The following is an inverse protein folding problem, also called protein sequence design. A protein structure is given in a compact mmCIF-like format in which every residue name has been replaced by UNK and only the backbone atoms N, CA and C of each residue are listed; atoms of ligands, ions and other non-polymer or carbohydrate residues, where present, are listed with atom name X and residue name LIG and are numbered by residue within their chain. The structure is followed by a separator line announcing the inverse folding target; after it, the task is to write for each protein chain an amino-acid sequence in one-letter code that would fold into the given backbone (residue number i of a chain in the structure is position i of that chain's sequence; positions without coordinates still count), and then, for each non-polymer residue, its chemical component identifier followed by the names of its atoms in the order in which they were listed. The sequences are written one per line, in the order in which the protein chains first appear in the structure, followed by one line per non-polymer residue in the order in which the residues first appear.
data_IF_430751153137
#
_entry.id   IF_430751153137
#
_cell.length_a   1.000
_cell.length_b   1.000
_cell.length_c   1.000
_cell.angle_alpha   90.00
_cell.angle_beta   90.00
_cell.angle_gamma   90.00
#
_symmetry.space_group_name_H-M   'P 1'
#
loop_
_entity.id
_entity.type
_entity.pdbx_description
1 polymer ?
#
# COMPACT_ATOMS: atom_id res chain seq x y z
N UNK A 1 -4.32 22.62 -10.19
CA UNK A 1 -3.57 21.50 -9.47
C UNK A 1 -4.53 20.62 -10.49
N UNK A 2 -3.46 19.49 -10.91
CA UNK A 2 -3.87 18.13 -11.46
C UNK A 2 -4.31 17.30 -10.18
N UNK A 3 -5.04 17.09 -9.84
CA UNK A 3 -5.89 16.27 -8.96
C UNK A 3 -5.44 14.58 -9.41
N UNK A 4 -4.69 13.84 -9.21
CA UNK A 4 -4.60 12.88 -8.87
C UNK A 4 -5.96 12.38 -8.52
N UNK A 5 -6.33 11.63 -9.36
CA UNK A 5 -7.38 11.10 -9.07
C UNK A 5 -7.23 9.82 -8.22
N UNK A 6 -7.48 9.99 -6.84
CA UNK A 6 -7.32 8.82 -6.33
C UNK A 6 -7.57 7.43 -6.02
N UNK A 7 -7.10 6.06 -6.44
CA UNK A 7 -7.75 4.93 -6.88
C UNK A 7 -7.19 4.03 -5.67
N UNK A 8 -8.21 3.02 -5.72
CA UNK A 8 -8.27 2.01 -4.54
C UNK A 8 -7.04 1.14 -5.38
N UNK A 9 -6.02 0.97 -3.95
CA UNK A 9 -4.79 0.41 -3.62
C UNK A 9 -5.02 -1.12 -4.46
N UNK A 10 -6.08 -1.99 -4.05
CA UNK A 10 -6.38 -3.46 -4.21
C UNK A 10 -7.11 -3.69 -5.88
N UNK A 11 -8.25 -2.89 -5.77
CA UNK A 11 -8.88 -3.24 -6.87
C UNK A 11 -9.41 -2.16 -8.34
N UNK A 12 -8.27 -0.83 -8.01
CA UNK A 12 -8.17 0.18 -8.66
C UNK A 12 -9.73 0.91 -8.92
N UNK A 13 -10.93 0.59 -7.87
CA UNK A 13 -11.93 1.65 -8.06
C UNK A 13 -11.56 2.99 -7.25
N UNK A 14 -12.16 3.85 -8.17
CA UNK A 14 -12.03 5.47 -7.97
C UNK A 14 -12.56 6.00 -6.82
N UNK A 15 -12.35 7.32 -6.18
CA UNK A 15 -12.72 7.57 -5.18
C UNK A 15 -12.67 6.88 -3.59
N UNK A 16 -11.76 6.61 -3.63
CA UNK A 16 -11.24 5.55 -2.10
C UNK A 16 -11.65 6.17 -0.71
N UNK A 17 -12.64 5.88 0.40
CA UNK A 17 -12.58 6.81 1.54
C UNK A 17 -11.98 6.16 2.37
N UNK A 18 -11.02 5.44 2.19
CA UNK A 18 -10.34 5.07 3.80
C UNK A 18 -9.13 5.03 3.15
N UNK A 19 -7.90 5.40 4.36
CA UNK A 19 -6.41 5.20 4.69
C UNK A 19 -6.22 3.91 5.16
N UNK A 20 -5.76 3.11 4.71
CA UNK A 20 -4.32 1.68 5.47
C UNK A 20 -3.25 2.48 5.99
N UNK A 21 -2.76 3.20 6.91
CA UNK A 21 -1.64 4.10 7.64
C UNK A 21 -0.56 3.40 7.51
N UNK A 22 -0.77 2.25 8.18
CA UNK A 22 1.17 1.60 8.19
C UNK A 22 1.16 0.78 6.51
N UNK A 23 0.37 0.91 5.61
CA UNK A 23 0.84 0.55 4.17
C UNK A 23 0.84 1.80 3.72
N UNK A 24 0.69 2.98 3.45
CA UNK A 24 0.98 4.23 3.08
C UNK A 24 -0.48 3.97 1.43
N UNK A 25 -1.65 3.49 1.69
CA UNK A 25 -2.68 3.86 0.66
C UNK A 25 -3.37 3.89 0.96
N UNK A 26 -4.39 4.55 -0.05
CA UNK A 26 -6.18 4.48 0.38
C UNK A 26 -6.71 3.54 -0.33
N UNK A 27 -7.92 2.93 0.01
CA UNK A 27 -8.74 1.86 -0.18
C UNK A 27 -10.72 2.23 -0.46
N UNK A 28 -10.94 1.79 -1.42
CA UNK A 28 -12.51 1.93 -1.41
C UNK A 28 -13.40 0.93 -0.22
N UNK A 29 -14.74 1.12 0.04
CA UNK A 29 -15.27 0.53 1.41
C UNK A 29 -15.30 -1.10 0.95
N UNK A 30 -15.10 -1.59 0.02
CA UNK A 30 -15.26 -3.22 -0.31
C UNK A 30 -14.11 -3.91 0.30
N UNK A 31 -12.93 -3.27 -0.24
CA UNK A 31 -11.85 -3.39 -0.06
C UNK A 31 -11.06 -3.50 1.48
N UNK A 32 -11.69 -1.82 2.17
CA UNK A 32 -11.86 -1.75 3.27
C UNK A 32 -12.10 -2.68 4.15
N UNK A 33 -13.65 -3.30 3.94
CA UNK A 33 -14.99 -4.46 4.91
C UNK A 33 -13.24 -5.41 4.95
N UNK A 34 -12.72 -6.14 4.00
CA UNK A 34 -11.95 -6.78 4.24
C UNK A 34 -10.65 -6.37 4.97
N UNK A 35 -9.70 -5.50 4.66
CA UNK A 35 -8.76 -4.84 5.51
C UNK A 35 -9.34 -5.33 7.31
N UNK A 36 -10.13 -4.92 7.18
CA UNK A 36 -11.12 -4.65 8.79
C UNK A 36 -11.04 -6.07 9.72
N UNK A 37 -10.96 -7.00 8.56
CA UNK A 37 -11.25 -8.84 8.90
C UNK A 37 -9.59 -9.27 9.24
N UNK A 38 -8.54 -8.53 8.65
CA UNK A 38 -7.27 -9.29 8.64
C UNK A 38 -6.55 -8.47 10.17
N UNK A 39 -7.45 -7.39 10.93
CA UNK A 39 -6.50 -6.98 12.28
C UNK A 39 -5.34 -6.03 12.24
N UNK A 40 -5.58 -5.28 12.86
CA UNK A 40 -4.99 -3.76 13.73
C UNK A 40 -3.31 -3.97 13.20
N UNK A 41 -2.71 -5.27 13.46
CA UNK A 41 -1.56 -6.02 13.74
C UNK A 41 -0.72 -5.87 12.01
N UNK A 42 -2.26 -6.19 11.03
CA UNK A 42 -1.49 -5.79 9.78
C UNK A 42 -2.02 -4.65 8.40
N UNK A 43 -3.44 -4.55 9.29
CA UNK A 43 -3.98 -2.69 8.62
C UNK A 43 -4.67 -2.11 9.63
N UNK A 44 -4.04 -0.98 9.72
CA UNK A 44 -4.40 0.41 10.34
C UNK A 44 -5.31 1.33 9.38
N UNK A 45 -6.59 1.02 9.31
CA UNK A 45 -7.67 1.54 8.39
C UNK A 45 -8.32 2.98 9.91
N UNK A 46 -8.33 4.13 8.66
CA UNK A 46 -8.88 5.45 8.98
C UNK A 46 -9.69 5.94 8.05
N UNK A 47 -10.82 6.90 7.99
CA UNK A 47 -11.66 6.63 7.07
C UNK A 47 -11.33 8.28 6.79
N UNK A 48 -11.60 8.82 5.52
CA UNK A 48 -10.89 9.97 5.01
C UNK A 48 -11.57 10.98 5.61
N UNK A 49 -13.07 10.88 5.78
CA UNK A 49 -13.89 12.23 6.41
C UNK A 49 -14.30 12.42 7.49
N UNK A 50 -13.49 11.59 8.43
CA UNK A 50 -13.55 11.40 9.88
C UNK A 50 -13.23 13.14 10.29
N UNK A 51 -14.12 13.86 11.15
CA UNK A 51 -13.91 15.39 11.17
C UNK A 51 -12.55 15.58 12.48
N UNK A 52 -11.49 14.47 12.19
CA UNK A 52 -10.30 14.83 13.00
C UNK A 52 -9.41 13.73 12.08
N UNK A 53 -8.76 14.49 11.01
CA UNK A 53 -7.45 14.09 10.90
C UNK A 53 -6.70 14.98 10.92
N UNK A 54 -5.27 14.64 11.60
CA UNK A 54 -4.14 15.53 11.90
C UNK A 54 -3.53 15.93 10.40
N UNK A 55 -3.89 16.99 9.95
CA UNK A 55 -3.33 17.46 8.60
C UNK A 55 -2.00 16.93 8.29
N UNK A 56 -1.05 16.61 9.07
CA UNK A 56 0.72 15.60 8.71
C UNK A 56 0.30 14.33 8.69
N UNK A 57 -0.77 14.00 9.37
CA UNK A 57 -0.94 12.43 8.81
C UNK A 57 -1.55 12.12 7.88
N UNK A 58 -2.39 13.15 7.44
CA UNK A 58 -3.19 13.13 5.66
C UNK A 58 -2.05 13.60 4.87
N UNK A 59 -1.26 14.29 5.13
CA UNK A 59 0.09 14.85 4.08
C UNK A 59 1.09 13.50 4.04
N UNK A 60 1.20 12.88 5.07
CA UNK A 60 2.12 11.89 4.90
C UNK A 60 1.56 10.26 3.95
N UNK A 61 0.41 10.17 4.35
CA UNK A 61 -0.86 9.55 3.62
C UNK A 61 -0.08 9.53 1.81
N UNK A 62 -1.07 11.06 1.88
CA UNK A 62 -0.92 11.20 0.59
C UNK A 62 0.32 11.44 -0.24
N UNK A 63 2.15 12.20 0.36
CA UNK A 63 3.03 11.67 -0.07
C UNK A 63 3.43 10.25 -0.37
N UNK A 64 3.65 9.03 0.51
CA UNK A 64 3.12 7.82 0.42
C UNK A 64 3.00 7.61 -1.34
N UNK A 65 1.53 7.71 -0.65
CA UNK A 65 0.76 7.14 -2.09
C UNK A 65 1.51 7.76 -3.30
N UNK A 66 1.34 8.92 -3.50
CA UNK A 66 2.02 9.84 -4.63
C UNK A 66 3.28 9.12 -4.99
N UNK A 67 4.41 8.77 -4.19
CA UNK A 67 5.47 8.27 -3.74
C UNK A 67 5.56 6.90 -4.52
N UNK A 68 4.56 6.29 -4.58
CA UNK A 68 4.39 4.94 -5.08
C UNK A 68 4.54 4.01 -3.76
N UNK A 69 3.89 3.82 -3.13
CA UNK A 69 4.34 3.27 -1.79
C UNK A 69 3.70 1.56 -2.33
N UNK A 70 2.27 1.98 -2.67
CA UNK A 70 1.53 0.55 -3.83
C UNK A 70 2.73 -0.06 -4.33
N UNK A 71 3.63 -0.04 -5.11
CA UNK A 71 4.57 -0.49 -5.77
C UNK A 71 5.56 -1.25 -4.56
N UNK A 72 5.62 -1.08 -3.47
CA UNK A 72 6.21 -2.20 -2.53
C UNK A 72 5.31 -3.10 -1.94
N UNK A 73 4.45 -3.23 -2.07
CA UNK A 73 3.62 -4.11 -2.20
C UNK A 73 2.99 -5.07 -3.38
N UNK A 74 3.14 -4.41 -4.21
CA UNK A 74 2.70 -5.11 -5.77
C UNK A 74 4.25 -5.26 -6.67
N UNK A 75 5.12 -5.71 -5.79
CA UNK A 75 6.50 -4.96 -6.80
C UNK A 75 6.41 -6.21 -7.99
N UNK A 76 6.22 -7.24 -7.39
CA UNK A 76 6.58 -8.42 -8.78
C UNK A 76 5.24 -8.50 -9.84
N UNK A 77 4.11 -7.62 -9.36
CA UNK A 77 2.91 -7.05 -10.16
C UNK A 77 3.63 -6.56 -11.54
N UNK A 78 4.52 -5.71 -11.07
CA UNK A 78 4.74 -4.38 -11.74
C UNK A 78 5.98 -5.06 -12.74
N UNK A 79 6.64 -6.30 -12.59
CA UNK A 79 7.42 -6.35 -13.51
C UNK A 79 6.58 -7.56 -15.09
N UNK A 80 7.41 -7.18 -15.60
CA UNK A 80 7.17 -7.63 -17.03
C UNK A 80 6.78 -9.07 -17.31
N UNK A 81 7.32 -10.04 -16.30
CA UNK A 81 7.16 -11.21 -15.97
C UNK A 81 5.98 -12.01 -14.77
N UNK A 82 5.35 -11.05 -14.22
CA UNK A 82 4.53 -11.70 -13.61
C UNK A 82 3.52 -12.47 -13.85
N UNK A 83 3.04 -13.61 -13.22
CA UNK A 83 2.40 -14.70 -13.42
C UNK A 83 0.97 -14.33 -14.26
N UNK A 84 0.82 -15.31 -15.09
CA UNK A 84 -0.26 -14.42 -15.73
C UNK A 84 -1.58 -14.71 -14.40
N UNK A 85 -1.33 -15.63 -13.86
CA UNK A 85 -2.62 -16.08 -13.07
C UNK A 85 -2.60 -15.33 -11.11
N UNK A 86 -1.85 -14.57 -11.21
CA UNK A 86 -1.53 -13.51 -10.30
C UNK A 86 -2.07 -11.82 -10.59
N UNK A 87 -3.28 -11.58 -10.92
CA UNK A 87 -3.88 -10.53 -11.19
C UNK A 87 -4.27 -10.00 -10.22
N UNK A 88 -4.34 -8.23 -9.96
CA UNK A 88 -5.15 -7.51 -9.39
C UNK A 88 -6.50 -8.11 -9.41
N UNK A 89 -7.66 -7.48 -9.05
CA UNK A 89 -8.48 -7.68 -8.75
C UNK A 89 -9.21 -6.24 -9.69
N UNK A 90 -10.54 -6.18 -10.61
CA UNK A 90 -10.90 -4.76 -10.58
C UNK A 90 -12.07 -4.64 -9.81
N UNK A 91 -12.80 -3.42 -10.04
CA UNK A 91 -13.35 -2.66 -9.08
C UNK A 91 -14.62 -3.61 -9.24
N UNK A 92 -14.88 -4.41 -10.24
CA UNK A 92 -16.31 -5.23 -10.45
C UNK A 92 -16.54 -6.12 -9.38
N UNK A 93 -14.67 -6.73 -9.73
CA UNK A 93 -14.55 -8.32 -9.17
C UNK A 93 -15.36 -8.60 -7.93
N UNK A 94 -15.86 -10.26 -7.81
CA UNK A 94 -16.30 -10.48 -6.42
C UNK A 94 -15.27 -10.03 -5.52
N UNK A 95 -16.37 -10.00 -4.46
CA UNK A 95 -15.69 -9.62 -2.44
C UNK A 95 -14.26 -10.34 -2.77
N UNK A 96 -15.24 -11.98 -2.11
CA UNK A 96 -14.31 -13.43 -2.42
C UNK A 96 -12.96 -13.00 -3.46
N UNK A 97 -12.80 -12.46 -4.46
CA UNK A 97 -11.29 -12.50 -5.12
C UNK A 97 -10.60 -11.17 -5.06
N UNK A 98 -11.56 -10.30 -4.46
CA UNK A 98 -10.93 -9.34 -3.41
C UNK A 98 -9.90 -9.45 -2.29
N UNK A 99 -10.91 -10.43 -1.51
CA UNK A 99 -9.99 -10.79 -0.21
C UNK A 99 -9.11 -11.97 -0.47
N UNK A 100 -9.02 -12.95 -1.65
CA UNK A 100 -7.87 -13.56 -1.94
C UNK A 100 -6.71 -12.48 -2.46
N UNK A 101 -6.87 -11.51 -2.79
CA UNK A 101 -5.66 -10.57 -2.81
C UNK A 101 -5.21 -10.23 -2.37
N UNK A 102 -5.90 -9.14 -1.06
CA UNK A 102 -5.85 -8.60 -0.19
C UNK A 102 -5.09 -9.40 0.79
N UNK A 103 -5.41 -10.41 1.04
CA UNK A 103 -4.56 -11.72 1.95
C UNK A 103 -2.79 -11.86 1.20
N UNK A 104 -3.12 -12.50 -0.11
CA UNK A 104 -1.68 -12.14 -0.54
C UNK A 104 -0.60 -11.53 -0.83
N UNK A 105 -1.51 -9.72 -0.91
CA UNK A 105 -0.87 -8.56 -1.00
C UNK A 105 -0.01 -8.63 0.98
N UNK A 106 -1.41 -8.58 2.02
CA UNK A 106 -0.42 -7.89 2.65
C UNK A 106 -0.48 -9.02 3.88
N UNK A 107 -0.88 -9.73 4.39
CA UNK A 107 -0.78 -10.98 5.36
C UNK A 107 0.33 -11.96 4.72
N UNK A 108 0.41 -12.27 2.92
CA UNK A 108 1.49 -13.42 2.96
C UNK A 108 2.72 -12.68 2.32
N UNK A 109 2.53 -11.57 2.12
CA UNK A 109 3.78 -10.75 1.42
C UNK A 109 3.97 -11.10 -0.13
N UNK A 110 2.97 -11.66 -0.87
CA UNK A 110 3.45 -12.52 -1.84
C UNK A 110 4.15 -11.69 -3.03
N UNK A 111 3.85 -10.34 -3.11
CA UNK A 111 4.35 -9.43 -3.97
C UNK A 111 5.44 -8.79 -3.78
N UNK A 112 5.93 -8.75 -2.52
CA UNK A 112 6.66 -7.51 -2.19
C UNK A 112 8.07 -8.36 -3.19
N UNK A 113 8.97 -7.35 -2.60
CA UNK A 113 10.95 -7.68 -2.92
C UNK A 113 11.26 -8.20 -1.09
N UNK A 114 11.85 -9.41 -1.36
CA UNK A 114 12.56 -9.17 0.06
C UNK A 114 14.27 -9.51 -0.22
N UNK A 115 14.56 -8.56 0.42
CA UNK A 115 15.98 -8.12 1.07
C UNK A 115 16.71 -9.37 1.37
N UNK A 116 18.27 -9.54 1.42
CA UNK A 116 18.85 -10.31 1.88
C UNK A 116 19.56 -9.95 3.07
N UNK A 117 19.21 -8.61 3.76
CA UNK A 117 19.75 -7.72 4.65
C UNK A 117 19.38 -8.09 6.09
N UNK A 118 20.55 -7.66 6.98
CA UNK A 118 20.22 -8.44 8.66
C UNK A 118 19.20 -7.47 8.84
N UNK A 119 18.46 -7.67 10.09
CA UNK A 119 17.29 -6.11 10.79
C UNK A 119 18.32 -5.71 11.41
N UNK A 120 19.26 -5.57 12.14
CA UNK A 120 20.35 -4.61 11.93
C UNK A 120 20.90 -3.86 10.87
N UNK A 121 21.14 -4.19 9.78
CA UNK A 121 21.71 -3.58 8.92
C UNK A 121 20.65 -2.29 8.31
N UNK A 122 18.87 -3.09 8.47
CA UNK A 122 18.01 -2.33 7.87
C UNK A 122 17.68 -1.18 8.99
N UNK A 123 18.04 -1.68 10.15
CA UNK A 123 17.52 -0.35 11.67
C UNK A 123 18.60 1.18 10.94
N UNK A 124 19.98 0.48 10.65
CA UNK A 124 20.94 1.26 10.61
C UNK A 124 20.53 2.13 8.99
N UNK A 125 20.05 1.48 8.12
CA UNK A 125 19.78 2.36 6.77
C UNK A 125 18.25 3.17 7.17
N UNK A 126 17.47 2.29 7.84
CA UNK A 126 16.50 3.58 8.53
C UNK A 126 17.04 4.73 9.20
N UNK A 127 17.98 4.64 10.48
CA UNK A 127 18.44 5.54 10.67
C UNK A 127 19.00 6.71 10.42
N UNK A 128 19.22 6.18 9.40
CA UNK A 128 20.03 7.48 8.20
C UNK A 128 19.29 7.61 7.36
N UNK A 129 17.82 7.24 6.59
CA UNK A 129 17.36 7.80 5.73
C UNK A 129 16.53 9.04 6.35
N UNK A 130 16.27 8.51 7.23
CA UNK A 130 14.98 9.71 8.38
C UNK A 130 15.54 10.75 8.54
N UNK A 131 16.81 10.85 8.48
CA UNK A 131 17.71 12.14 8.90
C UNK A 131 17.38 13.21 7.16
N UNK A 132 16.87 12.77 6.04
CA UNK A 132 16.25 13.19 5.26
C UNK A 132 14.68 13.45 4.76
N UNK A 133 14.13 14.55 4.21
CA UNK A 133 12.86 14.69 4.11
C UNK A 133 11.82 13.80 2.62
N UNK A 134 12.69 12.44 2.57
CA UNK A 134 13.07 12.13 2.05
C UNK A 134 11.19 10.78 2.48
N UNK A 135 10.08 10.82 1.75
CA UNK A 135 9.36 9.41 2.00
C UNK A 135 9.15 8.12 0.40
N UNK A 136 9.86 8.72 0.01
CA UNK A 136 9.84 7.45 -1.30
C UNK A 136 10.72 6.32 -1.02
N UNK A 137 9.70 5.04 -1.20
CA UNK A 137 11.03 3.78 -1.64
C UNK A 137 12.06 3.59 -1.91
N UNK A 138 12.64 3.14 -1.36
CA UNK A 138 14.41 3.18 -1.64
C UNK A 138 14.65 2.59 -3.35
N UNK A 139 15.00 3.34 -4.67
CA UNK A 139 15.19 3.61 -6.07
C UNK A 139 16.19 2.18 -6.12
N UNK A 140 16.79 1.74 -5.30
CA UNK A 140 18.13 0.71 -5.70
C UNK A 140 17.64 -0.24 -5.57
N UNK A 141 16.60 -1.15 -6.17
CA UNK A 141 16.00 -2.75 -7.04
C UNK A 141 15.57 -2.52 -8.24
N UNK A 142 16.48 -1.86 -9.45
CA UNK A 142 16.66 -1.75 -10.90
C UNK A 142 18.45 -2.02 -10.97
N UNK A 143 18.55 -3.49 -11.08
CA UNK A 143 19.55 -3.73 -11.72
C UNK A 143 19.52 -5.37 -12.18
#
# INVERSE_FOLDING_TARGET
MCSKTKICADCSATDPKWGILNKGVFVCDACCSIHRSLGRHISQVKYLDSSTWPPSLLSMLMTLTNGGANCLWEHSLCESKANKNQKKPSSSDPLQRKAEFIKAKYEQLSFVLRSSDTEEDLNQQLHSSVRTSNLDPPKNITS
#
